data_IF_400467216774
#
_entry.id   IF_400467216774
#
_cell.length_a   1.000
_cell.length_b   1.000
_cell.length_c   1.000
_cell.angle_alpha   90.00
_cell.angle_beta   90.00
_cell.angle_gamma   90.00
#
_symmetry.space_group_name_H-M   'P 1'
#
loop_
_entity.id
_entity.type
_entity.pdbx_description
1 polymer ?
#
# COMPACT_ATOMS: atom_id res chain seq x y z
N UNK A 1 -84.78 15.83 53.59
CA UNK A 1 -83.54 16.74 53.60
C UNK A 1 -82.53 15.64 53.73
N UNK A 2 -82.72 14.70 54.81
CA UNK A 2 -81.69 13.48 55.33
C UNK A 2 -81.53 12.26 54.14
N UNK A 3 -82.31 12.24 52.91
CA UNK A 3 -81.77 11.20 51.97
C UNK A 3 -80.80 11.95 50.81
N UNK A 4 -81.04 13.17 50.97
CA UNK A 4 -80.36 14.26 49.64
C UNK A 4 -78.87 14.26 50.31
N UNK A 5 -78.65 14.14 51.42
CA UNK A 5 -77.57 13.97 52.00
C UNK A 5 -76.41 12.78 51.76
N UNK A 6 -77.13 11.80 52.18
CA UNK A 6 -76.90 10.70 51.92
C UNK A 6 -76.29 9.96 50.75
N UNK A 7 -77.62 10.25 49.88
CA UNK A 7 -76.96 10.44 48.48
C UNK A 7 -75.40 11.46 47.58
N UNK A 8 -75.48 12.69 48.23
CA UNK A 8 -74.51 13.36 48.26
C UNK A 8 -73.40 12.71 48.82
N UNK A 9 -72.99 11.86 50.01
CA UNK A 9 -71.94 11.36 50.77
C UNK A 9 -71.86 9.89 49.95
N UNK A 10 -72.68 9.71 49.56
CA UNK A 10 -72.29 8.23 48.65
C UNK A 10 -71.54 8.61 47.65
N UNK A 11 -72.23 9.50 46.63
CA UNK A 11 -71.45 10.37 45.48
C UNK A 11 -70.09 10.61 45.93
N UNK A 12 -69.87 11.23 46.61
CA UNK A 12 -68.51 12.15 47.67
C UNK A 12 -67.24 10.82 47.46
N UNK A 13 -67.81 9.72 47.98
CA UNK A 13 -67.26 8.20 48.57
C UNK A 13 -67.11 7.76 46.84
N UNK A 14 -67.91 7.65 46.45
CA UNK A 14 -67.44 7.03 45.33
C UNK A 14 -66.47 7.88 43.86
N UNK A 15 -66.62 9.14 43.96
CA UNK A 15 -65.28 9.77 43.61
C UNK A 15 -64.15 10.03 44.06
N UNK A 16 -64.18 9.50 45.30
CA UNK A 16 -62.93 9.11 46.21
C UNK A 16 -62.05 8.39 45.83
N UNK A 17 -62.88 6.99 45.83
CA UNK A 17 -62.03 5.78 45.38
C UNK A 17 -62.04 6.06 44.05
N UNK A 18 -62.85 6.17 42.96
CA UNK A 18 -62.53 6.21 41.69
C UNK A 18 -60.87 7.42 41.87
N UNK A 19 -60.69 8.45 42.21
CA UNK A 19 -59.93 9.04 41.81
C UNK A 19 -58.78 8.24 42.88
N UNK A 20 -58.87 7.77 43.80
CA UNK A 20 -57.37 6.83 44.35
C UNK A 20 -57.29 5.72 43.47
N UNK A 21 -57.94 5.29 43.03
CA UNK A 21 -57.75 3.77 41.63
C UNK A 21 -56.98 4.61 40.44
N UNK A 22 -57.23 5.89 39.85
CA UNK A 22 -56.95 6.61 38.73
C UNK A 22 -55.15 7.14 39.70
N UNK A 23 -55.13 7.43 40.78
CA UNK A 23 -54.23 8.13 41.21
C UNK A 23 -52.77 6.81 41.35
N UNK A 24 -53.22 5.78 41.57
CA UNK A 24 -52.65 4.47 41.43
C UNK A 24 -52.14 3.89 40.11
N UNK A 25 -52.43 4.10 39.36
CA UNK A 25 -52.98 3.98 37.97
C UNK A 25 -51.58 4.28 37.27
N UNK A 26 -51.57 6.02 38.03
CA UNK A 26 -51.10 7.16 37.30
C UNK A 26 -49.45 7.10 37.84
N UNK A 27 -49.47 6.47 39.03
CA UNK A 27 -48.18 6.35 39.60
C UNK A 27 -47.56 4.97 39.01
N UNK A 28 -48.05 3.77 38.95
CA UNK A 28 -47.60 2.95 38.09
C UNK A 28 -47.17 3.44 36.74
N UNK A 29 -47.93 3.84 35.77
CA UNK A 29 -47.69 4.32 34.74
C UNK A 29 -46.20 5.51 34.75
N UNK A 30 -46.10 6.24 35.39
CA UNK A 30 -45.17 7.48 36.15
C UNK A 30 -44.01 6.32 36.27
N UNK A 31 -43.77 5.38 37.28
CA UNK A 31 -42.95 4.93 37.59
C UNK A 31 -42.51 3.97 36.02
N UNK A 32 -43.34 3.50 35.29
CA UNK A 32 -43.01 2.96 34.03
C UNK A 32 -42.36 3.69 33.42
N UNK A 33 -42.44 4.90 33.29
CA UNK A 33 -42.38 6.09 32.12
C UNK A 33 -40.18 6.45 32.84
N UNK A 34 -40.64 6.14 34.31
CA UNK A 34 -38.96 6.53 34.54
C UNK A 34 -38.65 5.64 34.50
N UNK A 35 -38.58 4.29 34.38
CA UNK A 35 -37.99 3.46 33.82
C UNK A 35 -37.27 3.39 32.35
N UNK A 36 -38.55 3.32 31.81
CA UNK A 36 -38.07 3.56 30.38
C UNK A 36 -37.07 4.79 29.83
N UNK A 37 -37.69 5.75 30.25
CA UNK A 37 -36.36 7.02 29.95
C UNK A 37 -35.11 6.57 29.97
N UNK A 38 -34.73 6.03 31.17
CA UNK A 38 -33.33 5.49 31.95
C UNK A 38 -33.03 4.44 31.17
N UNK A 39 -33.76 3.66 30.65
CA UNK A 39 -33.09 2.66 29.94
C UNK A 39 -33.01 3.04 28.47
N UNK A 40 -33.91 4.30 28.06
CA UNK A 40 -33.54 5.03 26.65
C UNK A 40 -32.22 5.54 26.65
N UNK A 41 -31.97 6.24 27.78
CA UNK A 41 -31.01 7.10 27.84
C UNK A 41 -29.18 6.31 27.80
N UNK A 42 -29.73 5.06 28.44
CA UNK A 42 -28.48 4.12 28.67
C UNK A 42 -28.65 3.64 27.18
N UNK A 43 -29.22 3.25 26.68
CA UNK A 43 -29.24 2.73 25.56
C UNK A 43 -28.74 4.18 24.52
N UNK A 44 -29.12 5.23 24.00
CA UNK A 44 -28.14 6.30 23.55
C UNK A 44 -27.05 6.56 24.17
N UNK A 45 -26.37 6.46 25.37
CA UNK A 45 -24.92 6.80 25.44
C UNK A 45 -24.01 4.92 25.37
N UNK A 46 -24.74 3.89 25.27
CA UNK A 46 -24.29 2.86 23.96
C UNK A 46 -24.00 3.01 22.63
N UNK A 47 -24.88 3.76 22.28
CA UNK A 47 -24.76 3.83 20.53
C UNK A 47 -23.84 4.92 20.17
N UNK A 48 -23.88 6.25 20.97
CA UNK A 48 -22.93 7.22 21.39
C UNK A 48 -21.56 6.40 21.19
N UNK A 49 -21.33 5.51 22.37
CA UNK A 49 -19.76 4.91 22.42
C UNK A 49 -19.76 4.02 21.31
N UNK A 50 -20.62 3.01 21.08
CA UNK A 50 -19.97 2.53 19.63
C UNK A 50 -19.96 3.11 18.38
N UNK A 51 -21.13 3.88 18.09
CA UNK A 51 -20.48 5.57 17.08
C UNK A 51 -19.25 5.61 17.03
N UNK A 52 -18.44 6.20 18.22
CA UNK A 52 -17.55 6.66 18.38
C UNK A 52 -16.31 5.56 18.46
N UNK A 53 -16.32 4.03 18.70
CA UNK A 53 -15.76 2.84 18.49
C UNK A 53 -15.18 2.95 16.74
N UNK A 54 -16.49 2.57 15.86
CA UNK A 54 -16.69 2.60 14.48
C UNK A 54 -16.02 3.46 14.02
N UNK A 55 -15.73 5.01 14.60
CA UNK A 55 -15.14 5.92 13.93
C UNK A 55 -13.33 5.59 13.98
N UNK A 56 -12.98 5.17 15.32
CA UNK A 56 -11.83 5.26 15.90
C UNK A 56 -11.27 3.67 14.70
N UNK A 57 -12.05 2.72 14.84
CA UNK A 57 -11.64 1.82 13.88
C UNK A 57 -11.50 1.87 12.18
N UNK A 58 -12.47 2.87 11.62
CA UNK A 58 -12.60 3.13 10.24
C UNK A 58 -11.17 3.96 9.93
N UNK A 59 -10.54 4.80 11.30
CA UNK A 59 -9.29 5.41 10.91
C UNK A 59 -8.05 4.67 10.78
N UNK A 60 -8.58 4.07 11.85
CA UNK A 60 -7.35 2.91 11.74
C UNK A 60 -7.18 1.90 10.46
N UNK A 61 -8.01 1.38 9.99
CA UNK A 61 -8.28 0.97 8.78
C UNK A 61 -7.71 1.43 7.53
N UNK A 62 -8.18 2.90 7.64
CA UNK A 62 -7.37 3.91 6.59
C UNK A 62 -5.94 3.85 6.89
N UNK A 63 -5.62 4.29 7.85
CA UNK A 63 -3.79 4.11 7.96
C UNK A 63 -3.46 2.91 7.79
N UNK A 64 -3.74 1.76 8.30
CA UNK A 64 -3.32 0.42 7.59
C UNK A 64 -3.47 0.28 5.91
N UNK A 65 -4.78 0.71 5.45
CA UNK A 65 -4.38 0.64 4.17
C UNK A 65 -3.91 1.23 3.39
N UNK A 66 -3.16 2.64 4.21
CA UNK A 66 -2.20 3.36 3.25
C UNK A 66 -1.13 2.82 3.58
N UNK A 67 -0.75 2.43 4.65
CA UNK A 67 0.62 1.39 5.01
C UNK A 67 0.96 0.63 4.28
N UNK A 68 0.18 -0.14 4.13
CA UNK A 68 -0.10 -1.44 2.89
C UNK A 68 0.22 -0.98 1.46
N UNK A 69 -0.34 -0.15 0.97
CA UNK A 69 -0.09 0.76 -0.30
C UNK A 69 1.25 0.80 -0.57
N UNK A 70 1.99 1.50 0.19
CA UNK A 70 3.02 2.06 0.24
C UNK A 70 4.15 0.73 0.28
N UNK A 71 3.58 -0.38 1.08
CA UNK A 71 4.50 -1.46 1.27
C UNK A 71 4.06 -2.24 -0.52
N UNK A 72 3.17 -2.22 -0.94
CA UNK A 72 2.83 -2.89 -2.50
C UNK A 72 3.56 -1.81 -3.06
N UNK A 73 3.89 -0.59 -3.46
CA UNK A 73 4.72 0.00 -4.08
C UNK A 73 6.30 -0.87 -4.20
N UNK A 74 6.78 -0.85 -2.96
CA UNK A 74 8.01 -0.67 -2.53
C UNK A 74 8.18 -1.93 -3.01
N UNK A 75 7.67 -3.01 -2.94
CA UNK A 75 7.65 -4.37 -3.54
C UNK A 75 7.76 -4.19 -5.08
N UNK A 76 6.82 -3.49 -5.90
CA UNK A 76 6.56 -3.78 -7.28
C UNK A 76 8.10 -3.22 -7.62
N UNK A 77 8.47 -1.65 -7.26
CA UNK A 77 9.84 -1.29 -7.36
C UNK A 77 11.18 -1.99 -7.43
N UNK A 78 10.99 -2.87 -6.21
CA UNK A 78 11.64 -3.94 -6.03
C UNK A 78 11.92 -5.29 -6.85
N UNK A 79 11.34 -5.41 -7.16
CA UNK A 79 10.73 -6.85 -8.29
C UNK A 79 10.94 -5.75 -9.89
N UNK A 80 10.88 -4.91 -9.82
CA UNK A 80 11.05 -3.83 -11.28
C UNK A 80 12.56 -4.30 -11.38
N UNK A 81 13.40 -3.17 -10.61
CA UNK A 81 15.32 -2.98 -10.02
C UNK A 81 15.58 -4.68 -10.28
N UNK A 82 14.98 -5.79 -9.81
CA UNK A 82 15.46 -7.12 -9.94
C UNK A 82 15.25 -7.89 -11.54
N UNK A 83 14.39 -7.32 -11.55
CA UNK A 83 13.97 -7.71 -13.43
C UNK A 83 14.51 -6.84 -14.34
N UNK A 84 15.24 -5.39 -13.77
CA UNK A 84 16.27 -4.96 -15.01
C UNK A 84 17.39 -5.46 -14.56
N UNK A 85 17.78 -6.00 -13.54
CA UNK A 85 19.06 -6.47 -13.26
C UNK A 85 19.35 -8.04 -13.93
N UNK A 86 18.40 -8.56 -13.87
CA UNK A 86 18.26 -10.21 -14.51
C UNK A 86 18.47 -10.02 -16.24
N UNK A 87 17.30 -8.83 -16.69
CA UNK A 87 17.80 -8.57 -17.93
C UNK A 87 18.91 -8.09 -18.40
N UNK A 88 19.40 -7.25 -17.85
CA UNK A 88 20.48 -6.75 -18.15
C UNK A 88 21.80 -7.66 -17.54
N UNK A 89 21.96 -8.94 -16.52
CA UNK A 89 22.88 -9.84 -16.95
C UNK A 89 22.52 -10.76 -18.14
N UNK A 90 21.33 -11.18 -18.48
CA UNK A 90 21.03 -11.42 -19.41
C UNK A 90 21.54 -10.69 -20.75
N UNK A 91 21.87 -10.01 -20.97
CA UNK A 91 22.30 -8.71 -22.13
C UNK A 91 23.33 -9.48 -22.46
N UNK A 92 24.33 -9.09 -20.99
CA UNK A 92 25.76 -9.29 -20.92
C UNK A 92 25.95 -10.57 -21.21
N UNK A 93 25.15 -11.73 -21.03
CA UNK A 93 25.64 -13.25 -21.15
C UNK A 93 25.84 -13.36 -23.10
N UNK A 94 25.01 -12.64 -23.61
CA UNK A 94 25.12 -13.14 -25.40
C UNK A 94 25.93 -11.70 -26.04
N UNK A 95 26.44 -10.96 -25.47
CA UNK A 95 27.12 -9.78 -25.98
C UNK A 95 28.71 -10.27 -26.22
N UNK A 96 28.73 -9.87 -27.31
CA UNK A 96 30.22 -10.19 -27.67
C UNK A 96 31.55 -8.77 -26.93
N UNK A 97 32.71 -9.23 -26.93
CA UNK A 97 33.70 -8.76 -26.23
C UNK A 97 33.87 -7.17 -27.16
N UNK A 98 33.39 -6.50 -28.31
CA UNK A 98 33.87 -5.22 -28.93
C UNK A 98 32.02 -4.81 -28.54
N UNK A 99 31.16 -5.16 -28.77
CA UNK A 99 29.73 -4.83 -28.37
C UNK A 99 29.82 -4.30 -26.85
N UNK A 100 30.70 -5.44 -25.84
CA UNK A 100 30.99 -4.79 -24.47
C UNK A 100 32.06 -3.25 -24.17
N UNK A 101 32.62 -3.06 -25.16
CA UNK A 101 33.64 -2.14 -25.01
C UNK A 101 33.28 -0.82 -25.92
N UNK A 102 31.90 -1.06 -26.82
CA UNK A 102 31.69 0.16 -27.25
C UNK A 102 30.19 0.46 -26.21
N UNK A 103 29.36 -0.53 -25.24
CA UNK A 103 28.63 -0.28 -24.77
C UNK A 103 28.88 0.87 -23.25
N UNK A 104 30.06 0.19 -22.92
CA UNK A 104 31.17 1.63 -21.58
C UNK A 104 31.94 2.33 -22.03
N UNK A 105 31.28 2.67 -23.70
CA UNK A 105 32.29 4.00 -24.20
C UNK A 105 33.53 3.63 -24.28
N UNK A 106 34.05 2.59 -23.80
CA UNK A 106 35.83 2.72 -24.28
C UNK A 106 35.96 2.81 -26.12
N UNK A 107 35.60 2.11 -26.72
CA UNK A 107 35.07 2.64 -28.27
C UNK A 107 34.22 3.17 -28.95
N UNK A 108 34.73 3.69 -29.89
CA UNK A 108 33.44 4.34 -30.79
C UNK A 108 33.28 3.41 -32.23
N UNK A 109 32.16 3.72 -32.71
CA UNK A 109 31.94 3.04 -34.10
C UNK A 109 32.80 3.04 -35.05
N UNK A 110 33.52 4.59 -34.99
CA UNK A 110 34.50 4.55 -35.82
C UNK A 110 35.81 3.81 -35.76
N UNK A 111 36.09 3.69 -34.48
CA UNK A 111 37.47 3.01 -34.59
C UNK A 111 36.93 1.44 -34.54
N UNK A 112 35.82 0.59 -34.34
CA UNK A 112 35.54 -0.43 -35.26
C UNK A 112 35.38 -0.40 -36.47
N UNK A 113 34.86 0.47 -37.21
CA UNK A 113 34.95 0.73 -38.52
C UNK A 113 36.17 0.63 -39.00
N UNK A 114 37.29 1.46 -38.72
CA UNK A 114 38.40 1.64 -38.85
C UNK A 114 39.51 0.24 -39.13
N UNK A 115 39.26 -0.52 -37.69
CA UNK A 115 39.62 -1.47 -36.73
C UNK A 115 39.78 -2.52 -38.35
N UNK A 116 38.27 -2.75 -38.94
CA UNK A 116 37.38 -3.90 -39.78
C UNK A 116 38.17 -3.64 -41.03
N UNK A 117 38.03 -2.29 -41.67
CA UNK A 117 38.44 -1.52 -42.76
C UNK A 117 40.53 -2.16 -43.05
N UNK A 118 40.66 -2.45 -41.91
CA UNK A 118 42.64 -2.33 -41.83
C UNK A 118 42.79 -3.99 -41.69
N UNK A 119 41.24 -4.68 -41.49
CA UNK A 119 41.34 -6.41 -41.15
C UNK A 119 41.27 -6.93 -43.02
N UNK A 120 40.75 -6.07 -43.47
CA UNK A 120 39.62 -5.94 -44.79
C UNK A 120 40.73 -5.91 -45.92
N UNK A 121 41.92 -5.04 -45.14
CA UNK A 121 42.90 -4.92 -46.76
C UNK A 121 44.20 -5.66 -46.15
N UNK A 122 44.32 -6.20 -45.08
CA UNK A 122 45.45 -6.91 -44.88
C UNK A 122 45.80 -8.29 -44.71
N UNK A 123 44.02 -8.86 -45.18
CA UNK A 123 43.11 -10.06 -44.31
C UNK A 123 44.29 -10.73 -43.57
N UNK A 124 43.95 -10.15 -42.32
CA UNK A 124 44.25 -10.30 -41.14
C UNK A 124 43.31 -11.55 -40.60
N UNK A 125 44.24 -12.43 -39.61
CA UNK A 125 43.46 -13.26 -38.69
C UNK A 125 42.57 -12.40 -37.35
N UNK A 126 42.95 -11.59 -37.12
CA UNK A 126 43.16 -10.61 -35.77
C UNK A 126 41.25 -10.51 -35.68
N UNK A 127 41.59 -10.13 -34.17
CA UNK A 127 40.23 -9.81 -34.25
C UNK A 127 40.13 -7.85 -33.46
N UNK A 128 39.03 -7.52 -33.46
CA UNK A 128 38.84 -6.53 -33.82
C UNK A 128 39.33 -5.62 -32.95
N UNK A 129 39.39 -6.24 -31.43
CA UNK A 129 40.18 -5.75 -30.20
C UNK A 129 41.39 -5.62 -30.10
N UNK A 130 42.96 -6.54 -31.51
CA UNK A 130 43.72 -6.64 -30.97
C UNK A 130 44.02 -5.29 -32.25
N UNK A 131 43.44 -5.34 -33.08
CA UNK A 131 43.73 -4.05 -34.01
C UNK A 131 43.89 -2.99 -33.56
N UNK A 132 42.77 -2.69 -33.04
CA UNK A 132 42.74 -2.01 -31.79
C UNK A 132 43.97 -1.25 -30.57
N UNK A 133 44.42 -2.41 -29.94
CA UNK A 133 45.81 -2.45 -29.30
C UNK A 133 46.69 -1.74 -30.54
N UNK A 134 46.78 -2.25 -31.85
CA UNK A 134 48.06 -2.08 -32.65
C UNK A 134 47.96 -0.56 -33.05
N UNK A 135 46.74 0.22 -33.06
CA UNK A 135 46.47 1.50 -33.47
C UNK A 135 46.44 2.31 -32.21
N UNK A 136 46.55 1.49 -31.04
CA UNK A 136 46.95 2.46 -29.89
C UNK A 136 46.03 2.97 -29.12
N UNK A 137 44.44 2.44 -29.90
CA UNK A 137 43.44 3.04 -29.58
C UNK A 137 42.95 3.10 -27.76
N UNK A 138 43.32 1.99 -27.39
CA UNK A 138 43.43 1.15 -26.04
C UNK A 138 44.77 0.60 -25.83
N UNK A 139 45.63 1.03 -24.84
CA UNK A 139 46.85 0.03 -24.24
C UNK A 139 46.49 -1.30 -24.13
N UNK A 140 47.80 -1.99 -24.24
CA UNK A 140 47.84 -3.75 -24.06
C UNK A 140 47.21 -3.18 -22.82
N UNK A 141 47.40 -2.80 -21.68
CA UNK A 141 47.28 -2.96 -19.55
C UNK A 141 45.91 -3.06 -19.91
N UNK A 142 45.42 -1.48 -20.14
CA UNK A 142 43.72 -1.57 -20.09
C UNK A 142 42.90 -2.91 -21.01
N UNK A 143 43.04 -3.10 -21.88
CA UNK A 143 42.48 -4.11 -22.94
C UNK A 143 42.38 -5.31 -22.14
N UNK A 144 43.62 -5.76 -20.89
CA UNK A 144 43.72 -6.89 -20.35
C UNK A 144 42.58 -6.76 -19.18
N UNK A 145 42.87 -5.49 -18.70
CA UNK A 145 41.82 -4.80 -17.97
C UNK A 145 40.20 -5.57 -18.17
N UNK A 146 39.71 -4.30 -19.29
CA UNK A 146 38.67 -4.92 -20.09
C UNK A 146 37.89 -6.53 -20.11
N UNK A 147 39.01 -7.31 -20.72
CA UNK A 147 38.70 -8.56 -20.86
C UNK A 147 38.43 -9.27 -19.50
N UNK A 148 38.71 -8.79 -18.44
CA UNK A 148 38.75 -9.70 -16.92
C UNK A 148 37.54 -8.39 -16.64
N UNK A 149 37.16 -7.82 -16.81
CA UNK A 149 35.61 -7.08 -16.99
C UNK A 149 34.58 -7.60 -17.41
N UNK A 150 34.70 -8.11 -18.53
CA UNK A 150 34.04 -8.34 -19.39
C UNK A 150 33.85 -10.22 -19.12
N UNK A 151 34.75 -11.06 -18.73
CA UNK A 151 35.12 -12.36 -18.57
C UNK A 151 33.89 -12.04 -16.73
N UNK A 152 34.60 -11.51 -16.47
CA UNK A 152 33.70 -11.13 -14.46
C UNK A 152 31.84 -10.32 -14.79
N UNK A 153 31.32 -9.99 -16.13
CA UNK A 153 30.07 -9.53 -16.55
C UNK A 153 29.46 -10.68 -16.68
N UNK A 154 30.09 -11.65 -17.91
CA UNK A 154 29.71 -12.15 -18.32
C UNK A 154 29.48 -13.47 -18.45
N UNK A 155 30.31 -13.79 -16.88
CA UNK A 155 30.46 -15.44 -16.32
C UNK A 155 31.51 -16.71 -17.68
N UNK A 156 31.81 -15.79 -18.86
CA UNK A 156 32.85 -16.60 -19.65
C UNK A 156 34.52 -16.52 -19.62
#
# INVERSE_FOLDING_TARGET
>A
MESMFFIVLACGVTLILILLSLLKKYNDLRDTLATLETENNSMEMKKDAYEAEIGSLSERIAEYTKEYMLLERSLAESRQAENERVLEKERYKYMSFVEYLLSKGHIDNEDVAKAEAYKKRNISSMGVAEVLVLFNRISGESMKQYREEFRTATGQ
#
